data_IF_057275689212
#
_entry.id   IF_057275689212
#
_cell.length_a   1.000
_cell.length_b   1.000
_cell.length_c   1.000
_cell.angle_alpha   90.00
_cell.angle_beta   90.00
_cell.angle_gamma   90.00
#
_symmetry.space_group_name_H-M   'P 1'
#
loop_
_entity.id
_entity.type
_entity.pdbx_description
1 polymer ?
#
# COMPACT_ATOMS: atom_id res chain seq x y z
N UNK A 1 24.29 10.46 -5.34
CA UNK A 1 23.51 10.49 -4.23
C UNK A 1 23.87 8.86 -4.13
N UNK A 2 24.15 8.03 -3.28
CA UNK A 2 24.87 6.93 -3.08
C UNK A 2 23.31 5.42 -3.64
N UNK A 3 23.61 5.03 -4.58
CA UNK A 3 22.72 3.61 -5.24
C UNK A 3 22.21 2.98 -3.89
N UNK A 4 23.15 2.63 -3.02
CA UNK A 4 22.88 1.63 -1.85
C UNK A 4 22.07 2.05 -0.95
N UNK A 5 21.76 3.99 -0.90
CA UNK A 5 20.53 4.03 0.20
C UNK A 5 19.43 3.77 -0.67
N UNK A 6 19.36 4.51 -1.39
CA UNK A 6 18.17 4.09 -1.89
C UNK A 6 17.60 2.74 -2.17
N UNK A 7 18.53 1.56 -2.75
CA UNK A 7 17.92 0.35 -2.18
C UNK A 7 17.50 0.18 -0.93
N UNK A 8 17.92 0.89 0.64
CA UNK A 8 17.50 0.57 1.54
C UNK A 8 16.26 0.98 1.49
N UNK A 9 16.14 2.08 0.87
CA UNK A 9 14.86 2.73 0.91
C UNK A 9 13.61 1.76 0.41
N UNK A 10 13.82 1.57 -0.82
CA UNK A 10 13.19 0.69 -1.61
C UNK A 10 12.54 -0.84 -0.74
N UNK A 11 13.73 -0.89 0.30
CA UNK A 11 13.65 -2.29 1.04
C UNK A 11 12.65 -2.16 2.04
N UNK A 12 12.67 -0.74 2.97
CA UNK A 12 12.38 -0.48 3.76
C UNK A 12 10.94 -0.34 3.58
N UNK A 13 10.74 0.23 2.02
CA UNK A 13 8.91 0.63 1.82
C UNK A 13 8.78 -0.97 1.43
N UNK A 14 9.12 -1.76 0.85
CA UNK A 14 8.56 -2.97 0.63
C UNK A 14 8.10 -3.94 2.06
N UNK A 15 8.15 -3.41 3.40
CA UNK A 15 7.49 -4.14 4.70
C UNK A 15 6.84 -3.38 4.94
N UNK A 16 5.76 -4.22 4.74
CA UNK A 16 4.46 -3.88 5.37
C UNK A 16 4.57 -3.68 7.19
N UNK A 17 4.27 -2.52 7.78
CA UNK A 17 3.77 -1.87 9.39
C UNK A 17 2.27 -1.95 9.40
N UNK A 18 2.31 -1.87 11.08
CA UNK A 18 1.31 -1.36 11.59
C UNK A 18 1.84 0.44 11.70
N UNK A 19 0.63 1.17 12.04
CA UNK A 19 1.05 2.78 12.51
C UNK A 19 0.87 2.89 13.94
N UNK A 20 1.89 3.15 15.12
CA UNK A 20 1.58 3.77 16.01
C UNK A 20 1.83 5.06 16.31
N UNK A 21 1.12 5.59 16.91
CA UNK A 21 1.67 6.53 17.39
C UNK A 21 1.78 6.84 19.11
N UNK A 22 3.48 6.88 19.43
CA UNK A 22 3.70 7.11 20.81
C UNK A 22 4.06 8.11 21.09
N UNK A 23 3.14 8.25 22.58
CA UNK A 23 2.41 9.37 23.22
C UNK A 23 2.84 9.49 24.55
N UNK A 24 3.87 10.56 24.67
CA UNK A 24 4.19 10.75 26.46
C UNK A 24 4.28 12.44 26.33
N UNK A 25 4.68 12.69 27.92
CA UNK A 25 4.80 13.65 28.34
C UNK A 25 5.80 14.63 28.78
N UNK A 26 6.49 15.58 28.24
CA UNK A 26 7.86 16.14 28.44
C UNK A 26 7.94 16.67 30.20
N UNK A 27 8.97 17.25 30.24
CA UNK A 27 8.97 17.91 31.98
C UNK A 27 8.58 18.97 32.23
N UNK A 28 7.80 19.66 31.19
CA UNK A 28 6.93 20.46 31.89
C UNK A 28 5.37 20.42 31.08
N UNK A 29 5.16 18.90 31.77
CA UNK A 29 3.81 18.37 31.31
C UNK A 29 2.78 18.59 29.88
N UNK A 30 3.99 18.76 29.09
CA UNK A 30 3.55 19.32 27.72
C UNK A 30 2.72 17.25 27.04
N UNK A 31 1.78 17.28 26.40
CA UNK A 31 1.48 16.02 25.80
C UNK A 31 2.11 16.53 24.29
N UNK A 32 2.87 15.14 24.01
CA UNK A 32 3.33 15.36 22.20
C UNK A 32 3.58 13.66 22.13
N UNK A 33 2.93 13.37 20.91
CA UNK A 33 3.16 12.46 19.78
C UNK A 33 4.31 12.28 18.89
N UNK A 34 4.19 10.98 18.31
CA UNK A 34 5.46 11.09 17.33
C UNK A 34 4.90 9.72 16.65
N UNK A 35 5.08 9.73 15.11
CA UNK A 35 4.86 8.50 15.09
C UNK A 35 5.79 7.45 14.64
N UNK A 36 5.80 6.57 14.71
CA UNK A 36 6.66 5.20 14.54
C UNK A 36 6.47 3.89 14.14
N UNK A 37 7.09 3.56 13.71
CA UNK A 37 6.79 2.13 12.71
C UNK A 37 7.52 1.62 13.30
N UNK A 38 7.51 -0.06 12.48
CA UNK A 38 8.37 -0.98 12.85
C UNK A 38 8.69 -1.63 14.46
N UNK A 39 7.43 -1.48 15.11
CA UNK A 39 7.20 -1.95 16.14
C UNK A 39 7.14 -3.35 16.54
N UNK A 40 7.79 -3.82 16.95
CA UNK A 40 8.03 -5.49 17.59
C UNK A 40 7.99 -6.09 18.61
N UNK A 41 7.34 -7.38 18.82
CA UNK A 41 7.28 -8.16 19.89
C UNK A 41 8.60 -8.72 20.33
N UNK A 42 9.49 -8.18 21.42
CA UNK A 42 10.48 -8.98 21.73
C UNK A 42 10.12 -9.80 22.71
N UNK A 43 9.58 -10.28 23.62
CA UNK A 43 9.00 -11.14 24.70
C UNK A 43 7.64 -11.10 25.33
N UNK A 44 6.98 -12.37 25.09
CA UNK A 44 5.71 -12.42 25.61
C UNK A 44 5.22 -12.41 27.61
N UNK A 45 6.78 -12.54 28.28
CA UNK A 45 6.42 -12.81 29.66
C UNK A 45 8.25 -12.51 30.27
N UNK A 46 8.97 -11.55 30.71
CA UNK A 46 7.59 -9.90 30.42
C UNK A 46 7.50 -9.75 29.29
N UNK A 47 6.47 -9.11 29.14
CA UNK A 47 5.86 -8.27 27.98
C UNK A 47 6.52 -6.93 27.13
N UNK A 48 7.40 -7.74 26.72
CA UNK A 48 8.47 -6.57 25.90
C UNK A 48 8.31 -6.36 24.51
N UNK A 49 7.99 -4.86 23.78
CA UNK A 49 8.31 -4.81 22.56
C UNK A 49 9.32 -3.21 22.46
N UNK A 50 9.83 -3.15 21.09
CA UNK A 50 10.81 -2.67 20.73
C UNK A 50 10.33 -1.91 19.05
N UNK A 51 10.63 -0.74 19.10
CA UNK A 51 10.90 -0.13 17.67
C UNK A 51 11.93 0.73 17.57
N UNK A 52 12.56 1.09 16.07
CA UNK A 52 13.66 2.42 16.38
C UNK A 52 13.15 3.51 15.73
N UNK A 53 13.54 4.56 16.15
CA UNK A 53 13.43 6.69 15.84
C UNK A 53 14.72 7.22 15.37
N UNK A 54 14.11 8.06 14.61
CA UNK A 54 15.37 8.99 14.25
C UNK A 54 15.24 10.62 15.23
N UNK A 55 14.42 10.28 16.25
CA UNK A 55 14.63 11.44 17.55
C UNK A 55 14.06 11.08 18.05
N UNK A 56 14.22 11.83 19.57
CA UNK A 56 13.41 12.02 20.51
C UNK A 56 12.52 12.40 21.02
N UNK A 57 11.52 11.61 21.83
CA UNK A 57 10.17 11.58 22.05
C UNK A 57 9.73 12.87 22.56
N UNK A 58 10.57 13.44 23.14
CA UNK A 58 9.82 14.69 24.14
C UNK A 58 11.85 15.34 24.55
N UNK A 59 12.67 15.14 23.69
CA UNK A 59 14.09 15.37 24.10
C UNK A 59 14.28 14.58 25.47
N UNK A 60 15.72 15.16 25.60
CA UNK A 60 16.62 13.99 26.54
C UNK A 60 16.01 12.83 27.53
N UNK A 61 15.01 13.90 28.24
CA UNK A 61 14.52 12.88 29.43
C UNK A 61 12.96 11.96 28.65
N UNK A 62 12.47 12.09 27.61
CA UNK A 62 11.89 11.26 27.13
C UNK A 62 11.78 9.68 26.76
N UNK A 63 13.18 9.10 26.89
CA UNK A 63 13.64 7.95 26.96
C UNK A 63 14.54 7.40 28.57
N UNK A 64 14.11 7.77 29.25
CA UNK A 64 14.96 7.79 30.13
C UNK A 64 14.35 6.39 31.06
N UNK A 65 14.56 5.58 31.45
CA UNK A 65 14.25 4.20 31.70
C UNK A 65 13.41 4.45 33.15
N UNK A 66 12.22 3.90 33.04
CA UNK A 66 11.18 3.96 33.68
C UNK A 66 10.49 5.20 33.64
N UNK A 67 10.68 6.04 32.50
CA UNK A 67 9.96 6.76 31.79
C UNK A 67 8.25 6.66 31.18
N UNK A 68 7.36 6.60 31.65
CA UNK A 68 5.76 6.29 30.96
C UNK A 68 5.82 7.00 29.49
N UNK A 69 5.07 6.46 29.18
CA UNK A 69 4.49 6.30 27.25
C UNK A 69 3.42 5.33 26.62
N UNK A 70 2.89 5.42 25.94
CA UNK A 70 1.29 5.07 25.41
C UNK A 70 2.16 4.77 24.08
N UNK A 71 2.05 3.50 23.58
CA UNK A 71 1.83 3.55 22.21
C UNK A 71 0.28 2.93 21.95
N UNK A 72 0.03 4.18 20.89
CA UNK A 72 -1.80 3.80 20.46
C UNK A 72 -1.42 3.10 18.72
N UNK A 73 -1.77 1.89 18.67
CA UNK A 73 -1.92 1.69 17.53
C UNK A 73 -3.01 1.90 16.75
N UNK A 74 -2.73 2.80 15.79
CA UNK A 74 -4.04 3.02 14.75
C UNK A 74 -4.46 3.00 13.80
N UNK A 75 -6.30 2.59 14.58
CA UNK A 75 -7.19 2.58 13.42
C UNK A 75 -7.07 2.60 11.80
N UNK A 76 -7.99 2.28 10.99
CA UNK A 76 -7.54 2.59 9.15
C UNK A 76 -8.19 3.97 9.22
N UNK A 77 -9.46 4.28 10.17
CA UNK A 77 -10.06 5.70 9.78
C UNK A 77 -9.21 6.60 10.88
N UNK A 78 -8.09 6.30 11.15
CA UNK A 78 -7.36 7.24 11.96
C UNK A 78 -6.08 7.78 11.00
N UNK A 79 -5.85 7.40 9.29
CA UNK A 79 -4.81 7.78 8.59
C UNK A 79 -4.95 9.50 8.86
N UNK A 80 -5.49 9.87 8.81
CA UNK A 80 -5.53 11.52 8.88
C UNK A 80 -4.40 11.97 9.92
N UNK A 81 -4.10 11.16 11.25
CA UNK A 81 -3.14 11.26 12.19
C UNK A 81 -1.25 11.74 11.39
N UNK A 82 -1.33 11.17 10.10
CA UNK A 82 -0.35 10.69 9.81
C UNK A 82 0.41 11.99 8.78
N UNK A 83 -0.74 12.41 8.80
CA UNK A 83 -0.56 14.52 7.70
C UNK A 83 -0.31 15.49 9.42
N UNK A 84 -0.52 15.03 10.59
CA UNK A 84 -0.80 15.72 11.81
C UNK A 84 0.80 14.94 12.30
N UNK A 85 1.29 14.03 12.56
CA UNK A 85 2.82 13.73 12.84
C UNK A 85 3.52 13.26 12.33
N UNK A 86 4.79 13.16 12.67
CA UNK A 86 5.93 13.25 11.59
C UNK A 86 6.82 11.94 12.69
N UNK A 87 7.35 11.20 11.98
CA UNK A 87 8.45 10.28 12.05
C UNK A 87 10.09 10.92 12.73
N UNK A 88 10.28 11.77 12.21
CA UNK A 88 11.10 13.03 12.94
C UNK A 88 11.53 13.61 14.07
N UNK A 89 9.95 13.93 14.54
CA UNK A 89 10.00 15.08 15.17
C UNK A 89 8.60 15.09 15.99
N UNK A 90 8.59 14.81 17.67
CA UNK A 90 7.20 14.63 18.23
C UNK A 90 6.96 16.10 17.79
N UNK A 91 5.31 15.97 17.91
CA UNK A 91 4.55 17.24 18.00
C UNK A 91 3.59 16.94 18.94
N UNK A 92 2.86 18.56 19.75
CA UNK A 92 1.94 18.67 20.09
C UNK A 92 0.11 17.67 19.94
N UNK A 93 0.17 17.32 20.75
CA UNK A 93 -1.69 16.52 20.52
C UNK A 93 -2.82 17.51 20.76
N UNK A 94 -2.47 19.12 20.48
CA UNK A 94 -3.11 19.58 20.26
C UNK A 94 -4.64 19.66 19.15
N UNK A 95 -6.03 19.57 19.90
CA UNK A 95 -7.12 19.21 19.06
C UNK A 95 -7.22 18.22 19.16
N UNK A 96 -6.67 16.67 19.75
CA UNK A 96 -6.94 15.47 19.16
C UNK A 96 -8.10 15.03 20.44
N UNK A 97 -9.19 14.03 20.07
CA UNK A 97 -9.87 13.32 20.94
C UNK A 97 -8.61 12.63 22.18
N UNK A 98 -8.68 12.38 23.13
CA UNK A 98 -7.87 11.90 24.02
C UNK A 98 -8.81 11.48 25.33
N UNK A 99 -8.31 10.22 25.87
CA UNK A 99 -9.04 9.81 27.16
C UNK A 99 -7.51 9.70 28.06
N UNK A 100 -7.81 9.72 29.53
CA UNK A 100 -6.83 9.28 30.77
C UNK A 100 -6.48 7.98 30.13
N UNK A 101 -5.38 7.52 29.66
CA UNK A 101 -4.42 6.40 29.77
C UNK A 101 -3.84 6.13 31.06
N UNK A 102 -3.50 4.62 31.07
CA UNK A 102 -2.63 4.47 32.44
C UNK A 102 -1.37 5.56 32.79
N UNK A 103 -1.03 5.97 34.18
CA UNK A 103 -0.53 6.96 34.28
C UNK A 103 -1.07 8.27 34.65
N UNK A 104 -2.01 8.78 33.40
CA UNK A 104 -2.13 10.03 33.15
C UNK A 104 -1.63 10.22 31.68
N UNK A 105 -1.01 9.16 31.12
CA UNK A 105 -0.67 9.29 29.82
C UNK A 105 -1.82 9.40 28.43
N UNK A 106 -1.25 10.35 27.52
CA UNK A 106 -2.81 10.37 26.56
C UNK A 106 -2.62 9.48 25.89
N UNK A 107 -4.12 8.72 25.79
CA UNK A 107 -4.54 8.27 24.92
C UNK A 107 -5.41 8.33 23.79
N UNK A 108 -4.92 7.85 22.73
CA UNK A 108 -5.76 8.32 21.18
C UNK A 108 -7.22 7.41 21.19
N UNK A 109 -8.04 8.35 21.36
CA UNK A 109 -9.68 7.72 20.98
C UNK A 109 -9.53 7.17 19.71
N UNK A 110 -10.46 5.58 19.88
CA UNK A 110 -10.74 4.79 18.43
C UNK A 110 -9.16 3.97 17.89
N UNK A 111 -8.17 3.98 18.52
CA UNK A 111 -7.37 2.99 18.26
C UNK A 111 -7.51 1.64 18.28
N UNK A 112 -7.02 0.44 16.99
CA UNK A 112 -6.84 -0.44 17.34
C UNK A 112 -6.47 -0.71 18.52
N UNK A 113 -5.41 -0.63 19.36
CA UNK A 113 -4.73 -0.98 20.77
C UNK A 113 -4.47 0.15 21.28
N UNK A 114 -4.56 -0.05 23.00
CA UNK A 114 -3.25 0.54 23.29
C UNK A 114 -2.55 -0.36 24.57
N UNK A 115 -0.82 0.42 24.38
CA UNK A 115 -0.17 -0.32 25.21
C UNK A 115 0.51 0.83 26.16
N UNK A 116 0.21 1.00 27.50
CA UNK A 116 0.19 1.98 28.89
C UNK A 116 2.34 0.68 28.75
N UNK A 117 3.19 1.83 28.84
CA UNK A 117 4.30 1.46 28.49
C UNK A 117 5.06 2.11 29.51
N UNK A 118 6.26 1.35 30.15
CA UNK A 118 7.93 2.03 30.54
C UNK A 118 9.04 1.49 30.23
N UNK A 119 9.30 2.86 29.85
CA UNK A 119 11.24 2.84 29.19
C UNK A 119 12.10 1.65 29.77
N UNK A 120 12.45 0.46 28.93
CA UNK A 120 13.26 -0.44 29.81
C UNK A 120 14.71 0.61 29.61
N UNK A 121 14.91 0.40 28.36
CA UNK A 121 16.31 1.03 27.89
C UNK A 121 16.01 1.83 26.33
N UNK A 122 17.13 1.82 25.90
CA UNK A 122 17.02 2.83 24.55
C UNK A 122 18.63 2.52 24.72
N UNK A 123 18.98 2.37 23.04
CA UNK A 123 20.68 1.95 22.44
C UNK A 123 20.26 3.12 21.08
N UNK A 124 21.30 4.44 20.87
CA UNK A 124 21.45 5.09 20.22
C UNK A 124 22.54 4.28 18.86
N UNK A 125 21.52 4.26 17.89
CA UNK A 125 22.68 4.21 16.34
C UNK A 125 22.90 4.93 15.99
N UNK A 126 23.13 5.12 14.52
CA UNK A 126 24.12 6.31 13.95
C UNK A 126 23.33 7.37 13.35
N UNK A 127 22.17 7.03 12.44
CA UNK A 127 20.95 7.64 12.40
C UNK A 127 19.41 7.58 13.49
N UNK A 128 19.31 6.40 14.53
CA UNK A 128 18.49 6.13 14.81
C UNK A 128 18.61 5.81 16.51
N UNK A 129 17.81 5.78 17.37
CA UNK A 129 17.83 4.90 18.61
C UNK A 129 16.49 4.11 18.73
N UNK A 130 17.12 2.79 19.04
CA UNK A 130 16.35 1.74 19.40
C UNK A 130 16.06 1.67 20.74
N UNK A 131 14.55 2.23 21.08
CA UNK A 131 13.77 1.29 22.32
C UNK A 131 13.06 0.55 22.57
N UNK A 132 13.46 0.25 24.03
CA UNK A 132 12.62 -0.89 24.56
C UNK A 132 11.93 -0.70 25.52
N UNK A 133 10.78 -0.90 25.43
CA UNK A 133 9.98 -0.83 26.78
C UNK A 133 9.40 -2.42 27.17
N UNK A 134 8.90 -2.25 28.16
CA UNK A 134 7.58 -2.93 29.39
C UNK A 134 6.99 -2.47 28.99
N UNK A 135 5.52 -3.43 28.26
CA UNK A 135 4.06 -3.24 28.39
C UNK A 135 3.17 -3.58 30.46
N UNK A 136 2.74 -2.21 30.36
CA UNK A 136 2.42 -2.34 31.97
C UNK A 136 0.62 -2.98 31.71
N UNK A 137 0.39 -2.15 30.51
CA UNK A 137 -1.24 -2.73 30.34
C UNK A 137 -1.87 -2.51 29.18
N UNK A 138 -2.37 -3.47 28.39
CA UNK A 138 -2.90 -3.43 27.24
C UNK A 138 -3.89 -3.39 27.27
N UNK A 139 -5.13 -2.96 25.93
CA UNK A 139 -6.46 -2.94 25.86
C UNK A 139 -6.28 -2.91 24.02
N UNK A 140 -7.14 -3.75 23.22
CA UNK A 140 -7.13 -4.27 21.85
C UNK A 140 -8.42 -3.78 21.97
N UNK A 141 -9.10 -3.31 20.50
CA UNK A 141 -10.25 -3.50 20.19
C UNK A 141 -10.12 -4.30 18.90
N UNK A 142 -11.43 -4.35 18.35
CA UNK A 142 -12.00 -4.82 16.78
C UNK A 142 -11.80 -3.66 15.66
N UNK A 143 -11.18 -2.82 16.21
CA UNK A 143 -11.05 -1.99 15.31
C UNK A 143 -9.86 -2.01 14.16
N UNK A 144 -9.75 -2.27 12.99
CA UNK A 144 -9.15 -2.47 11.94
C UNK A 144 -8.19 -1.61 11.94
N UNK A 145 -6.65 -2.29 12.08
CA UNK A 145 -5.14 -1.72 11.98
C UNK A 145 -4.89 -1.04 11.33
N UNK A 146 -4.41 0.23 11.29
CA UNK A 146 -3.94 1.16 9.86
C UNK A 146 -2.77 0.73 9.68
N UNK A 147 -1.92 0.26 8.36
CA UNK A 147 -0.84 -0.42 7.78
C UNK A 147 -0.23 0.68 6.85
N UNK A 148 1.03 0.58 6.72
CA UNK A 148 1.67 1.32 5.95
C UNK A 148 2.58 0.19 4.63
N UNK A 149 2.62 0.44 3.62
CA UNK A 149 3.99 0.13 2.46
C UNK A 149 4.19 0.75 1.47
N UNK A 150 5.17 1.03 1.12
CA UNK A 150 5.89 2.15 0.45
C UNK A 150 5.06 3.47 -0.13
N UNK A 151 4.90 4.00 1.50
CA UNK A 151 4.67 5.37 1.70
C UNK A 151 3.37 5.62 1.53
N UNK A 152 2.29 4.41 1.13
CA UNK A 152 0.42 3.80 1.23
C UNK A 152 -0.08 3.61 2.07
N UNK A 153 -0.97 3.87 2.30
CA UNK A 153 -1.91 2.93 3.46
C UNK A 153 -2.16 1.85 3.02
N UNK A 154 -2.18 1.01 3.29
CA UNK A 154 -2.77 -0.61 3.35
C UNK A 154 -3.88 -0.46 4.54
N UNK A 155 -4.80 -0.90 3.44
CA UNK A 155 -6.51 -1.29 4.40
C UNK A 155 -6.22 -2.75 4.63
N UNK A 156 -6.46 -2.86 5.57
CA UNK A 156 -6.92 -4.52 5.93
C UNK A 156 -7.91 -4.92 5.99
N UNK A 157 -8.35 -6.17 5.47
CA UNK A 157 -9.75 -6.39 5.15
C UNK A 157 -10.89 -6.02 6.27
N UNK A 158 -11.77 -5.05 5.63
CA UNK A 158 -12.65 -4.60 6.46
C UNK A 158 -13.63 -3.77 5.81
N UNK A 159 -13.22 -2.90 5.06
CA UNK A 159 -13.78 -1.70 4.26
C UNK A 159 -14.07 -2.53 3.18
N UNK A 160 -13.71 -3.53 2.53
CA UNK A 160 -14.18 -3.93 1.37
C UNK A 160 -16.15 -4.60 1.78
N UNK A 161 -15.86 -4.94 3.07
CA UNK A 161 -17.54 -5.49 3.38
C UNK A 161 -18.23 -4.42 3.57
N UNK A 162 -17.91 -3.17 4.30
CA UNK A 162 -18.81 -2.18 4.26
C UNK A 162 -19.16 -1.60 3.31
N UNK A 163 -18.47 -1.47 2.67
CA UNK A 163 -18.37 -0.71 1.30
C UNK A 163 -19.15 -1.18 0.04
N UNK A 164 -19.50 -3.04 0.20
CA UNK A 164 -19.96 -3.72 -0.36
C UNK A 164 -21.48 -3.84 0.51
N UNK A 165 -21.46 -3.67 1.63
CA UNK A 165 -22.65 -3.19 2.03
C UNK A 165 -23.56 -1.89 2.09
N UNK A 166 -22.60 -0.75 1.52
CA UNK A 166 -23.19 0.21 1.45
C UNK A 166 -23.38 0.96 0.14
N UNK A 167 -22.67 0.35 -0.86
CA UNK A 167 -23.11 0.12 -2.50
C UNK A 167 -24.38 -0.41 -2.93
N UNK A 168 -24.56 -1.42 -1.56
CA UNK A 168 -25.81 -2.75 -2.25
C UNK A 168 -24.50 -3.97 -2.68
N UNK A 169 -24.94 -5.32 -2.61
CA UNK A 169 -24.49 -6.01 -3.08
C UNK A 169 -24.55 -6.56 -4.71
N UNK A 170 -25.45 -5.64 -5.32
CA UNK A 170 -26.06 -5.78 -6.38
C UNK A 170 -25.49 -4.54 -7.36
N UNK A 171 -24.68 -3.68 -6.59
CA UNK A 171 -24.35 -2.29 -7.29
C UNK A 171 -23.39 -2.75 -8.37
N UNK A 172 -23.95 -2.07 -9.60
CA UNK A 172 -23.17 -2.44 -10.98
C UNK A 172 -21.79 -2.16 -10.79
N UNK A 173 -20.99 -1.06 -10.18
CA UNK A 173 -19.88 -0.91 -10.09
C UNK A 173 -19.21 -1.94 -9.48
N UNK A 174 -19.72 -2.34 -8.02
CA UNK A 174 -19.15 -3.24 -7.83
C UNK A 174 -18.83 -4.59 -8.29
N UNK A 175 -20.27 -4.97 -8.92
CA UNK A 175 -20.24 -6.42 -9.76
C UNK A 175 -19.13 -6.65 -10.27
N UNK A 176 -19.22 -5.33 -11.73
CA UNK A 176 -17.85 -4.97 -12.41
C UNK A 176 -16.76 -5.40 -12.05
N UNK A 177 -16.30 -5.16 -10.93
CA UNK A 177 -14.68 -4.58 -10.17
C UNK A 177 -14.68 -6.23 -9.66
N UNK A 178 -15.74 -6.63 -9.31
CA UNK A 178 -15.18 -8.48 -8.16
C UNK A 178 -15.18 -8.93 -9.71
N UNK A 179 -15.91 -8.75 -10.29
CA UNK A 179 -15.63 -10.08 -11.83
C UNK A 179 -14.73 -9.82 -12.47
N UNK A 180 -13.85 -8.52 -12.32
CA UNK A 180 -12.73 -8.35 -13.03
C UNK A 180 -11.49 -8.78 -12.13
N UNK A 181 -11.81 -8.28 -11.15
CA UNK A 181 -10.47 -8.93 -9.89
C UNK A 181 -10.64 -10.70 -9.81
N UNK A 182 -11.70 -11.53 -10.45
CA UNK A 182 -11.93 -12.61 -10.03
C UNK A 182 -11.49 -13.37 -11.23
N UNK A 183 -11.53 -12.41 -12.39
CA UNK A 183 -11.21 -12.90 -13.42
C UNK A 183 -9.55 -12.82 -13.76
N UNK A 184 -9.07 -11.63 -13.35
CA UNK A 184 -7.69 -11.38 -13.34
C UNK A 184 -6.69 -12.55 -11.90
N UNK A 185 -7.37 -12.83 -11.18
CA UNK A 185 -6.49 -13.76 -10.45
C UNK A 185 -6.20 -15.31 -11.31
N UNK A 186 -6.92 -15.89 -12.29
CA UNK A 186 -6.88 -16.69 -12.97
C UNK A 186 -5.34 -16.35 -13.93
N UNK A 187 -5.36 -15.35 -14.19
CA UNK A 187 -3.66 -15.42 -14.91
C UNK A 187 -2.28 -14.92 -14.13
N UNK A 188 -2.96 -14.09 -13.05
CA UNK A 188 -1.36 -14.07 -12.07
C UNK A 188 -0.44 -14.94 -11.98
N UNK A 189 -0.72 -16.53 -12.02
CA UNK A 189 -0.02 -17.22 -11.94
C UNK A 189 0.93 -17.84 -13.03
N UNK A 190 0.02 -17.10 -14.40
CA UNK A 190 1.79 -17.55 -15.85
C UNK A 190 2.05 -16.03 -15.76
N UNK A 191 1.24 -15.36 -15.05
CA UNK A 191 2.47 -13.77 -15.41
C UNK A 191 3.80 -13.94 -13.98
N UNK A 192 3.39 -14.37 -13.32
CA UNK A 192 4.67 -14.63 -12.29
C UNK A 192 5.56 -16.27 -12.89
N UNK A 193 4.96 -16.85 -13.87
CA UNK A 193 6.33 -17.59 -14.57
C UNK A 193 6.87 -17.17 -15.44
N UNK A 194 6.14 -16.27 -16.25
CA UNK A 194 6.76 -15.37 -17.10
C UNK A 194 7.98 -14.25 -16.67
N UNK A 195 8.31 -14.50 -14.77
CA UNK A 195 9.16 -13.32 -14.33
C UNK A 195 8.96 -12.04 -14.21
N UNK A 196 6.97 -11.31 -14.65
CA UNK A 196 6.65 -10.54 -14.75
C UNK A 196 5.62 -10.05 -13.77
N UNK A 197 5.73 -8.63 -13.58
CA UNK A 197 5.12 -7.47 -13.02
C UNK A 197 3.84 -7.59 -13.64
N UNK A 198 2.78 -7.53 -12.78
CA UNK A 198 1.36 -7.02 -13.60
C UNK A 198 1.32 -5.70 -14.38
N UNK A 199 2.62 -4.10 -13.78
CA UNK A 199 2.96 -3.04 -14.27
C UNK A 199 3.59 -3.31 -15.90
N UNK A 200 4.70 -4.09 -15.64
CA UNK A 200 5.08 -4.98 -16.71
C UNK A 200 4.93 -5.45 -18.02
N UNK A 201 3.52 -6.28 -17.62
CA UNK A 201 2.25 -6.60 -18.52
C UNK A 201 0.92 -5.92 -19.22
N UNK A 202 0.90 -4.67 -18.10
CA UNK A 202 0.10 -3.77 -19.01
C UNK A 202 1.13 -2.18 -19.97
N UNK A 203 2.07 -2.69 -19.57
CA UNK A 203 3.11 -1.57 -20.30
C UNK A 203 3.52 -2.12 -21.76
N UNK A 204 3.43 -3.69 -21.23
CA UNK A 204 4.13 -4.61 -22.89
C UNK A 204 2.33 -4.45 -23.70
N UNK A 205 1.18 -4.79 -23.10
CA UNK A 205 -0.05 -4.21 -24.01
C UNK A 205 -0.41 -3.19 -24.28
N UNK A 206 0.01 -2.21 -23.72
CA UNK A 206 -0.18 -0.34 -24.20
C UNK A 206 0.81 0.04 -25.28
N UNK A 207 1.97 -0.67 -24.91
CA UNK A 207 3.04 -0.68 -26.46
C UNK A 207 2.54 -1.90 -27.40
N UNK A 208 1.88 -2.77 -27.16
CA UNK A 208 1.26 -3.39 -28.72
C UNK A 208 0.22 -2.66 -29.28
N UNK A 209 -1.02 -1.93 -28.36
CA UNK A 209 -2.31 -1.19 -28.86
C UNK A 209 -1.85 0.06 -29.09
N UNK A 210 -0.56 0.72 -28.76
CA UNK A 210 -0.31 1.65 -29.64
C UNK A 210 1.11 2.44 -29.91
N UNK A 211 1.73 1.39 -30.98
CA UNK A 211 2.99 1.50 -31.15
C UNK A 211 3.55 2.97 -31.87
N UNK A 212 4.37 3.11 -31.49
CA UNK A 212 4.84 4.73 -31.63
C UNK A 212 4.63 5.67 -30.76
N UNK A 213 3.98 4.94 -29.72
CA UNK A 213 3.90 6.31 -28.64
C UNK A 213 4.98 6.26 -27.59
N UNK A 214 5.23 7.45 -27.40
CA UNK A 214 6.46 7.82 -26.15
C UNK A 214 5.99 6.94 -24.98
N UNK A 215 7.65 6.19 -24.30
CA UNK A 215 7.43 5.77 -23.16
C UNK A 215 6.06 6.62 -21.85
N UNK A 216 6.30 7.52 -21.53
CA UNK A 216 5.45 8.69 -20.68
C UNK A 216 3.93 8.17 -20.99
N UNK A 217 3.41 8.76 -22.33
CA UNK A 217 1.92 8.29 -22.42
C UNK A 217 1.77 7.37 -22.25
N UNK A 218 2.71 6.03 -21.80
CA UNK A 218 1.97 4.64 -21.79
C UNK A 218 2.07 4.64 -20.26
N UNK A 219 2.78 5.14 -19.72
CA UNK A 219 2.95 4.98 -18.08
C UNK A 219 1.66 5.76 -17.76
N UNK A 220 1.28 6.74 -18.61
CA UNK A 220 -0.32 7.46 -17.70
C UNK A 220 -1.13 6.71 -18.05
N UNK A 221 -1.20 5.79 -19.28
CA UNK A 221 -2.52 5.00 -19.58
C UNK A 221 -2.35 3.72 -18.65
N UNK A 222 -1.39 3.45 -18.55
CA UNK A 222 -1.40 2.24 -17.26
C UNK A 222 -0.97 2.78 -15.78
N UNK A 223 -0.99 3.94 -15.61
CA UNK A 223 -1.39 4.85 -14.46
C UNK A 223 -3.19 4.76 -13.95
N UNK A 224 -3.81 4.99 -15.22
CA UNK A 224 -5.32 4.85 -14.96
C UNK A 224 -6.02 3.64 -14.84
N UNK A 225 -5.08 2.53 -15.16
CA UNK A 225 -5.48 1.30 -14.33
C UNK A 225 -5.20 0.76 -13.30
N UNK A 226 -4.66 1.58 -12.35
CA UNK A 226 -4.50 1.35 -10.86
C UNK A 226 -2.88 1.21 -10.66
N UNK A 227 -2.34 0.92 -11.52
CA UNK A 227 -1.39 0.56 -11.26
C UNK A 227 -0.07 1.41 -11.21
N UNK A 228 0.85 1.07 -10.19
CA UNK A 228 2.46 1.91 -10.49
C UNK A 228 3.16 1.47 -11.28
N UNK A 229 3.62 2.29 -12.09
CA UNK A 229 4.58 1.52 -13.28
C UNK A 229 6.15 2.71 -12.17
N UNK A 230 6.94 1.47 -12.30
CA UNK A 230 8.14 1.96 -11.39
C UNK A 230 9.41 2.66 -12.70
N UNK A 231 10.10 3.30 -11.96
CA UNK A 231 11.07 4.13 -13.18
C UNK A 231 11.94 2.92 -13.66
N UNK A 232 11.98 1.69 -13.49
CA UNK A 232 13.13 0.60 -13.62
C UNK A 232 12.29 0.06 -14.58
N UNK A 233 10.81 -0.11 -14.78
CA UNK A 233 10.09 -1.28 -15.34
C UNK A 233 10.81 -1.15 -17.14
N UNK A 234 11.09 -0.34 -17.91
CA UNK A 234 11.17 -0.45 -18.90
C UNK A 234 12.59 -1.19 -19.30
N UNK A 235 13.16 -0.81 -18.58
CA UNK A 235 14.64 -1.09 -18.25
C UNK A 235 14.95 -2.39 -17.95
N UNK A 236 13.66 -3.45 -17.37
CA UNK A 236 13.61 -4.52 -16.80
C UNK A 236 13.07 -5.41 -18.11
N UNK A 237 12.10 -4.65 -18.78
CA UNK A 237 11.53 -4.90 -20.16
C UNK A 237 12.13 -5.30 -21.35
N UNK A 238 13.21 -4.36 -21.63
CA UNK A 238 14.53 -4.53 -22.64
C UNK A 238 15.56 -5.68 -21.80
N UNK A 239 15.92 -5.68 -20.67
CA UNK A 239 16.86 -6.67 -20.19
C UNK A 239 16.45 -7.86 -20.49
N UNK A 240 15.19 -8.05 -20.24
CA UNK A 240 14.29 -9.40 -20.88
C UNK A 240 14.67 -9.87 -22.21
N UNK A 241 14.64 -9.10 -23.12
CA UNK A 241 14.54 -9.53 -24.39
C UNK A 241 13.13 -9.19 -25.13
N UNK A 242 12.41 -8.51 -24.04
CA UNK A 242 11.18 -8.45 -24.32
C UNK A 242 10.14 -7.27 -25.50
N UNK A 243 11.33 -5.88 -25.15
CA UNK A 243 10.87 -5.01 -25.69
C UNK A 243 12.34 -4.15 -26.07
N UNK A 244 12.36 -3.43 -27.13
CA UNK A 244 13.47 -2.36 -27.09
C UNK A 244 13.28 -1.35 -26.93
N UNK A 245 13.59 -0.03 -26.17
CA UNK A 245 13.71 1.28 -26.24
C UNK A 245 14.36 2.03 -27.32
N UNK A 246 13.74 2.97 -27.87
CA UNK A 246 14.39 3.57 -29.36
C UNK A 246 14.52 5.25 -28.68
N UNK A 247 15.22 5.76 -29.14
CA UNK A 247 15.66 7.40 -28.82
C UNK A 247 16.63 7.56 -27.44
N UNK A 248 16.16 9.01 -26.76
CA UNK A 248 16.97 9.19 -26.03
C UNK A 248 15.94 9.15 -25.16
N UNK A 249 16.47 9.28 -23.60
CA UNK A 249 15.51 9.25 -22.72
C UNK A 249 14.16 9.69 -22.38
N UNK A 250 14.43 10.99 -22.81
CA UNK A 250 13.05 12.22 -23.39
C UNK A 250 12.33 11.69 -24.53
N UNK A 251 11.20 11.18 -24.20
CA UNK A 251 10.40 10.54 -25.68
C UNK A 251 11.08 9.29 -26.10
N UNK A 252 11.55 8.26 -25.23
CA UNK A 252 11.73 7.44 -26.24
C UNK A 252 10.65 6.21 -25.71
N UNK A 253 10.76 5.95 -27.45
CA UNK A 253 9.28 4.73 -27.99
C UNK A 253 9.88 3.35 -27.79
N UNK A 254 9.03 2.56 -26.79
CA UNK A 254 9.14 1.21 -26.81
C UNK A 254 8.82 0.43 -27.90
N UNK A 255 9.35 -0.39 -28.46
CA UNK A 255 9.01 -1.49 -29.52
C UNK A 255 9.10 -2.91 -29.04
N UNK A 256 8.09 -3.84 -28.73
CA UNK A 256 8.48 -5.02 -28.35
C UNK A 256 8.85 -6.06 -29.63
N UNK A 257 9.31 -6.95 -28.60
CA UNK A 257 10.50 -8.06 -29.94
C UNK A 257 9.24 -8.96 -29.94
N UNK A 258 9.97 -10.16 -30.56
CA UNK A 258 8.98 -11.03 -31.16
C UNK A 258 9.13 -11.69 -29.78
N UNK A 259 9.94 -12.10 -29.14
CA UNK A 259 9.81 -12.65 -27.67
C UNK A 259 8.64 -12.10 -26.65
N UNK A 260 8.45 -10.32 -26.60
CA UNK A 260 7.74 -9.47 -26.31
C UNK A 260 6.15 -9.86 -26.58
N UNK A 261 6.18 -10.06 -27.90
CA UNK A 261 4.74 -10.37 -28.78
C UNK A 261 4.71 -12.19 -28.56
N UNK A 262 5.28 -12.65 -28.44
CA UNK A 262 5.19 -14.20 -27.60
C UNK A 262 4.26 -14.79 -26.52
N UNK A 263 5.19 -13.46 -25.85
CA UNK A 263 4.50 -13.21 -23.68
C UNK A 263 3.15 -13.32 -24.18
N UNK A 264 3.00 -11.70 -24.89
CA UNK A 264 1.67 -11.44 -25.10
C UNK A 264 0.74 -12.44 -25.53
N UNK A 265 0.92 -13.05 -26.34
CA UNK A 265 0.38 -14.22 -26.93
C UNK A 265 -0.50 -15.17 -25.80
N UNK A 266 0.39 -15.59 -25.29
CA UNK A 266 0.62 -16.55 -24.04
C UNK A 266 -0.34 -15.94 -23.33
N UNK A 267 -0.37 -14.93 -22.50
CA UNK A 267 -1.48 -13.97 -21.40
C UNK A 267 -2.67 -13.92 -21.99
N UNK A 268 -2.91 -13.27 -23.64
CA UNK A 268 -4.04 -13.67 -24.38
C UNK A 268 -4.46 -15.12 -24.70
N UNK A 269 -4.01 -15.87 -24.73
CA UNK A 269 -4.72 -17.49 -24.33
C UNK A 269 -4.94 -18.30 -23.42
N UNK A 270 -4.13 -17.48 -22.06
CA UNK A 270 -4.61 -17.85 -20.58
C UNK A 270 -5.83 -17.34 -20.10
N UNK A 271 -5.87 -15.64 -20.88
CA UNK A 271 -7.44 -14.47 -20.33
C UNK A 271 -8.44 -15.54 -21.21
N UNK A 272 -8.18 -15.75 -22.44
CA UNK A 272 -9.79 -16.25 -23.06
C UNK A 272 -9.89 -17.49 -22.54
N UNK A 273 -9.41 -18.61 -21.81
CA UNK A 273 -8.84 -19.58 -21.14
C UNK A 273 -9.88 -19.47 -20.07
N UNK A 274 -9.50 -18.40 -18.96
CA UNK A 274 -10.17 -18.03 -17.41
C UNK A 274 -11.92 -17.47 -17.84
N UNK A 275 -11.39 -16.84 -19.19
CA UNK A 275 -13.22 -16.40 -20.07
C UNK A 275 -14.26 -17.79 -20.24
N UNK A 276 -13.74 -18.77 -20.71
CA UNK A 276 -14.51 -19.45 -20.79
C UNK A 276 -14.58 -20.73 -19.72
N UNK A 277 -13.52 -20.58 -18.67
CA UNK A 277 -13.60 -20.96 -17.56
C UNK A 277 -15.30 -20.58 -16.67
N UNK A 278 -14.63 -19.08 -16.45
CA UNK A 278 -15.67 -18.30 -15.66
C UNK A 278 -17.11 -18.12 -16.44
N UNK A 279 -17.43 -18.56 -17.23
CA UNK A 279 -18.53 -18.84 -18.20
C UNK A 279 -18.90 -20.10 -18.92
N UNK A 280 -18.19 -20.80 -18.23
CA UNK A 280 -18.68 -22.23 -18.25
C UNK A 280 -20.06 -23.00 -18.33
N UNK A 281 -21.13 -21.91 -17.46
CA UNK A 281 -22.35 -22.42 -16.86
C UNK A 281 -23.37 -21.59 -18.30
N UNK A 282 -22.42 -20.79 -19.21
CA UNK A 282 -23.35 -19.75 -20.03
C UNK A 282 -23.40 -20.44 -21.05
N UNK A 283 -24.71 -20.29 -22.11
CA UNK A 283 -24.47 -20.53 -23.09
C UNK A 283 -24.06 -19.47 -24.09
N UNK A 284 -24.28 -19.58 -25.56
CA UNK A 284 -22.90 -18.72 -26.29
C UNK A 284 -23.70 -17.51 -26.56
N UNK A 285 -25.44 -17.60 -26.35
CA UNK A 285 -25.81 -16.79 -26.51
C UNK A 285 -26.09 -15.38 -25.16
N UNK A 286 -26.04 -16.05 -23.96
CA UNK A 286 -25.65 -15.23 -22.95
C UNK A 286 -24.50 -14.43 -23.14
N UNK A 287 -23.37 -15.26 -23.13
CA UNK A 287 -22.05 -14.63 -23.20
C UNK A 287 -21.89 -13.39 -24.09
N UNK A 288 -22.23 -13.75 -25.56
CA UNK A 288 -22.35 -12.50 -26.39
C UNK A 288 -22.97 -11.62 -25.85
N UNK A 289 -24.32 -11.48 -25.57
CA UNK A 289 -25.28 -10.98 -24.42
C UNK A 289 -24.16 -9.83 -23.78
N UNK A 290 -23.73 -10.26 -22.62
CA UNK A 290 -23.00 -9.71 -21.96
C UNK A 290 -21.99 -8.69 -22.13
N UNK A 291 -21.38 -9.89 -23.19
CA UNK A 291 -20.42 -8.57 -24.12
C UNK A 291 -20.95 -7.44 -24.74
N UNK A 292 -21.46 -7.58 -25.46
CA UNK A 292 -22.34 -6.25 -26.12
C UNK A 292 -22.70 -5.16 -24.96
N UNK A 293 -23.68 -5.46 -24.04
CA UNK A 293 -23.72 -4.89 -22.78
C UNK A 293 -22.71 -3.87 -22.05
N UNK A 294 -21.62 -4.44 -22.02
CA UNK A 294 -20.63 -4.10 -21.38
C UNK A 294 -19.93 -3.11 -22.78
N UNK A 295 -20.05 -3.46 -23.56
CA UNK A 295 -19.37 -2.59 -24.76
C UNK A 295 -20.45 -1.50 -25.15
N UNK A 296 -21.56 -1.33 -25.21
CA UNK A 296 -22.03 0.02 -24.19
C UNK A 296 -22.03 0.63 -23.71
N UNK A 297 -21.59 -0.18 -22.13
CA UNK A 297 -21.34 0.43 -21.25
C UNK A 297 -20.43 1.53 -21.12
N UNK A 298 -19.00 0.76 -21.59
CA UNK A 298 -17.84 1.40 -21.92
C UNK A 298 -18.29 2.41 -22.93
N UNK A 299 -19.02 2.58 -23.82
CA UNK A 299 -19.10 3.93 -24.88
C UNK A 299 -19.81 4.63 -23.84
N UNK A 300 -20.69 4.55 -23.33
CA UNK A 300 -21.41 5.46 -22.62
C UNK A 300 -20.48 6.22 -21.57
N UNK A 301 -19.67 5.43 -20.43
CA UNK A 301 -18.70 6.30 -19.71
C UNK A 301 -17.43 6.88 -20.72
N UNK A 302 -17.07 6.74 -21.78
CA UNK A 302 -16.08 7.49 -22.70
C UNK A 302 -16.81 8.83 -23.05
N UNK A 303 -17.98 8.68 -23.39
CA UNK A 303 -18.66 9.85 -24.21
C UNK A 303 -19.22 10.74 -22.64
N UNK A 304 -19.46 10.33 -21.81
CA UNK A 304 -19.59 11.45 -20.37
C UNK A 304 -18.49 11.97 -19.66
N UNK A 305 -17.38 10.59 -19.28
CA UNK A 305 -16.41 10.90 -18.34
C UNK A 305 -14.85 11.66 -19.30
N UNK A 306 -15.09 11.29 -20.87
CA UNK A 306 -13.46 11.88 -21.82
C UNK A 306 -12.57 10.58 -21.04
N UNK A 307 -12.80 9.79 -20.98
CA UNK A 307 -12.06 7.78 -20.30
C UNK A 307 -11.39 8.35 -21.58
N UNK A 308 -10.14 7.75 -20.85
CA UNK A 308 -8.89 7.48 -22.05
C UNK A 308 -9.07 6.09 -22.89
N UNK A 309 -8.93 6.27 -24.15
CA UNK A 309 -8.41 5.16 -25.25
C UNK A 309 -7.37 4.20 -24.14
N UNK A 310 -7.98 2.74 -24.11
CA UNK A 310 -6.78 1.77 -23.30
C UNK A 310 -6.53 0.99 -24.70
#
# INVERSE_FOLDING_TARGET
MNARIEQMRDLAGCLAQGVVLATTRDNAGRELGQIVTGLSVVSLDPPIVMWSTQGQLSGASGLSPGHPLVLNLLAQNQAWLLGLFNQARAQRLDNIGRGPGPDGMPEIEGCTAWLGCRVLTHHDGEDHTVVIVEVQTITVTDQPPLGLASDSVLTTGTAGDQFAEALGPASLSHLLARAYYQLRLGYLPELARQGLSEAQYFLMGAAALNPGSPAERLERLVAVSGHKVGSSDWQRLARHGLLEMQGERAGAVPALTDAGHAVLMRMAAVSSLNEARATADFDTSRVQWLKEQLMELIHGTRSHWQAPDF
#
